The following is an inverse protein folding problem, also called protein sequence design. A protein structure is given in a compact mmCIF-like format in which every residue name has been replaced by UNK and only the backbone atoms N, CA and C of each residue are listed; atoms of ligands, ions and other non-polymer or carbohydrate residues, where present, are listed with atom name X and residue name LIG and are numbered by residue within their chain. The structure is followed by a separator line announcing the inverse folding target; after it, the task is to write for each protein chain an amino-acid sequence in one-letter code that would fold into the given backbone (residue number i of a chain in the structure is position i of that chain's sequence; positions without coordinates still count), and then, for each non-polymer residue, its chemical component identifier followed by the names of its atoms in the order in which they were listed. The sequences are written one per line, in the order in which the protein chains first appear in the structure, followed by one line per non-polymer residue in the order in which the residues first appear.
data_IF_265849155075
#
_entry.id   IF_265849155075
#
_cell.length_a   1.000
_cell.length_b   1.000
_cell.length_c   1.000
_cell.angle_alpha   90.00
_cell.angle_beta   90.00
_cell.angle_gamma   90.00
#
_symmetry.space_group_name_H-M   'P 1'
#
loop_
_entity.id
_entity.type
_entity.pdbx_description
1 polymer ?
#
# COMPACT_ATOMS: atom_id res chain seq x y z
N UNK A 1 9.22 -3.25 9.37
CA UNK A 1 8.78 -4.67 8.13
C UNK A 1 7.09 -4.40 7.60
N UNK A 2 6.19 -3.00 7.97
CA UNK A 2 5.24 -2.58 7.58
C UNK A 2 4.95 -2.44 5.97
N UNK A 3 6.36 -2.32 5.48
CA UNK A 3 6.80 -1.98 4.31
C UNK A 3 6.08 -3.68 3.25
N UNK A 4 7.15 -4.77 4.06
CA UNK A 4 6.72 -5.40 3.24
C UNK A 4 5.47 -6.22 3.78
N UNK A 5 4.77 -6.42 4.62
CA UNK A 5 3.23 -6.35 4.92
C UNK A 5 2.16 -6.25 3.61
N UNK A 6 2.80 -4.83 3.43
CA UNK A 6 1.49 -4.44 2.25
C UNK A 6 2.01 -5.08 1.06
N UNK A 7 3.33 -5.26 0.59
CA UNK A 7 3.86 -5.84 -0.35
C UNK A 7 3.24 -7.36 -0.24
N UNK A 8 3.54 -8.41 -0.03
CA UNK A 8 2.88 -9.42 0.58
C UNK A 8 1.25 -9.19 0.22
N UNK A 9 0.62 -8.53 0.81
CA UNK A 9 -0.74 -8.50 0.83
C UNK A 9 -1.25 -8.18 -0.67
N UNK A 10 -0.60 -7.16 -1.72
CA UNK A 10 -0.83 -7.26 -3.03
C UNK A 10 -0.67 -8.03 -3.34
N UNK A 11 0.74 -8.78 -3.56
CA UNK A 11 0.72 -9.64 -4.59
C UNK A 11 -0.15 -11.31 -3.60
N UNK A 12 -0.15 -11.44 -2.71
CA UNK A 12 -1.41 -12.60 -2.35
C UNK A 12 -2.85 -12.31 -2.62
N UNK A 13 -2.70 -11.16 -2.67
CA UNK A 13 -4.59 -10.52 -3.38
C UNK A 13 -4.45 -10.65 -4.82
N UNK A 14 -3.24 -10.47 -5.51
CA UNK A 14 -3.32 -10.59 -6.69
C UNK A 14 -3.22 -12.02 -7.50
N UNK A 15 -2.52 -12.76 -6.87
CA UNK A 15 -2.43 -14.54 -6.60
C UNK A 15 -3.83 -14.79 -6.50
N UNK A 16 -4.74 -14.53 -5.13
CA UNK A 16 -5.81 -15.17 -4.44
C UNK A 16 -7.17 -14.90 -5.59
N UNK A 17 -7.15 -13.35 -6.32
CA UNK A 17 -8.64 -12.88 -6.59
C UNK A 17 -8.03 -12.13 -8.48
N UNK A 18 -6.73 -12.59 -8.56
CA UNK A 18 -7.16 -12.26 -9.95
C UNK A 18 -6.87 -10.53 -10.25
N UNK A 19 -6.20 -10.06 -11.66
CA UNK A 19 -6.24 -8.84 -11.63
C UNK A 19 -7.44 -7.81 -11.31
N UNK A 20 -8.57 -8.36 -12.04
CA UNK A 20 -9.92 -8.09 -12.24
C UNK A 20 -10.38 -7.56 -10.53
N UNK A 21 -10.07 -8.03 -9.44
CA UNK A 21 -10.63 -8.08 -7.75
C UNK A 21 -9.59 -7.33 -6.92
N UNK A 22 -8.05 -7.06 -7.03
CA UNK A 22 -7.38 -6.57 -6.59
C UNK A 22 -7.25 -4.91 -6.08
N UNK A 23 -8.54 -4.13 -6.64
CA UNK A 23 -8.78 -2.73 -6.67
C UNK A 23 -8.83 -2.93 -4.91
N UNK A 24 -9.55 -3.20 -4.74
CA UNK A 24 -10.06 -3.08 -2.79
C UNK A 24 -8.53 -3.20 -2.15
N UNK A 25 -7.79 -4.18 -2.56
CA UNK A 25 -6.65 -4.54 -1.82
C UNK A 25 -5.95 -3.53 -1.96
N UNK A 26 -5.51 -2.64 -3.27
CA UNK A 26 -4.66 -1.65 -3.92
C UNK A 26 -5.04 -0.54 -3.51
N UNK A 27 -6.16 -0.14 -3.21
CA UNK A 27 -7.07 0.99 -2.41
C UNK A 27 -6.85 1.38 -0.54
N UNK A 28 -6.66 0.04 0.03
CA UNK A 28 -6.58 -0.62 0.94
C UNK A 28 -4.91 0.06 1.57
N UNK A 29 -3.95 -0.75 0.81
CA UNK A 29 -2.27 -0.22 0.73
C UNK A 29 -2.36 1.38 0.18
N UNK A 30 -2.70 1.86 -0.79
CA UNK A 30 -2.22 2.88 -1.22
C UNK A 30 -2.90 3.83 -0.07
N UNK A 31 -3.64 3.71 1.01
CA UNK A 31 -4.32 4.78 1.93
C UNK A 31 -3.94 4.50 3.16
N UNK A 32 -2.87 3.18 3.50
CA UNK A 32 -1.80 2.85 4.84
C UNK A 32 -0.62 3.91 4.23
N UNK A 33 0.19 3.43 2.47
CA UNK A 33 1.11 4.10 2.51
C UNK A 33 1.13 5.85 2.31
N UNK A 34 -0.16 6.23 2.29
CA UNK A 34 -0.08 7.75 2.27
C UNK A 34 -0.11 8.22 3.72
N UNK A 35 -0.76 7.61 5.06
CA UNK A 35 -0.96 8.05 5.99
C UNK A 35 0.79 7.54 6.66
N UNK A 36 1.50 6.65 5.91
CA UNK A 36 2.94 7.03 6.11
C UNK A 36 3.95 7.94 5.84
N UNK A 37 3.46 8.32 4.43
CA UNK A 37 4.21 9.36 3.91
C UNK A 37 3.64 10.42 4.61
N UNK A 38 2.65 10.97 5.09
CA UNK A 38 2.10 12.19 5.68
C UNK A 38 3.24 12.33 7.39
N UNK A 39 3.54 10.56 7.96
CA UNK A 39 4.68 10.97 9.24
C UNK A 39 6.01 11.14 8.53
N UNK A 40 6.14 10.77 7.89
CA UNK A 40 7.72 11.60 7.11
C UNK A 40 7.54 12.66 5.85
N UNK A 41 7.69 13.83 6.04
CA UNK A 41 7.94 15.03 4.96
C UNK A 41 9.06 14.84 4.71
N UNK A 42 9.31 14.91 3.35
CA UNK A 42 10.40 14.04 2.76
C UNK A 42 11.25 15.96 2.64
N UNK A 43 10.64 17.42 2.67
CA UNK A 43 10.82 18.48 2.40
C UNK A 43 10.47 19.69 3.42
N UNK A 44 10.27 19.21 4.63
CA UNK A 44 9.74 20.22 5.57
C UNK A 44 9.87 21.66 5.36
N UNK A 45 10.80 21.94 4.85
CA UNK A 45 11.70 23.62 4.80
C UNK A 45 11.73 24.02 3.33
N UNK A 46 11.09 23.37 2.30
CA UNK A 46 11.16 24.15 1.19
C UNK A 46 9.45 24.94 0.79
#
# INVERSE_FOLDING_TARGET
RQIADWIIEVVDGLAANGEDANEAVEDKVKAQVAALCAKFPIYPNL
#
